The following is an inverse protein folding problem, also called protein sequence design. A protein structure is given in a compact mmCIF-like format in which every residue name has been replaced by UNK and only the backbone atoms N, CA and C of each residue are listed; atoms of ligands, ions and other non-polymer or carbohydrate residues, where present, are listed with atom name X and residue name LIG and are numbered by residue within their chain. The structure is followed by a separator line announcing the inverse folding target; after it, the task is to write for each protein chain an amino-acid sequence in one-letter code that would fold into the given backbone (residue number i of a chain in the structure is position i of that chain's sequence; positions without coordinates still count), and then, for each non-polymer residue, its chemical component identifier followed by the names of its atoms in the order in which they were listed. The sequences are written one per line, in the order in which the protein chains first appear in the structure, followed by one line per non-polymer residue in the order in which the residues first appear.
data_IF_647014551094
#
_entry.id   IF_647014551094
#
_cell.length_a   1.000
_cell.length_b   1.000
_cell.length_c   1.000
_cell.angle_alpha   90.00
_cell.angle_beta   90.00
_cell.angle_gamma   90.00
#
_symmetry.space_group_name_H-M   'P 1'
#
loop_
_entity.id
_entity.type
_entity.pdbx_description
1 polymer ?
#
# COMPACT_ATOMS: atom_id res chain seq x y z
N UNK A 1 -12.56 20.23 5.45
CA UNK A 1 -12.38 18.52 4.89
C UNK A 1 -11.42 17.69 4.39
N UNK A 2 -10.96 16.66 5.71
CA UNK A 2 -9.28 16.20 5.76
C UNK A 2 -9.30 15.13 4.62
N UNK A 3 -9.26 15.57 3.21
CA UNK A 3 -8.70 14.58 2.37
C UNK A 3 -7.94 14.09 2.68
N UNK A 4 -8.36 12.53 3.13
CA UNK A 4 -7.25 11.55 3.39
C UNK A 4 -6.04 11.30 2.11
N UNK A 5 -4.28 11.26 2.63
CA UNK A 5 -3.72 11.08 1.53
C UNK A 5 -3.82 9.87 0.80
N UNK A 6 -4.04 10.34 -0.19
CA UNK A 6 -3.95 8.89 -1.22
C UNK A 6 -2.74 9.19 -2.31
N UNK A 7 -1.99 8.20 -1.62
CA UNK A 7 -0.43 7.25 -3.01
C UNK A 7 -0.73 6.48 -3.71
N UNK A 8 -0.25 6.70 -4.71
CA UNK A 8 -0.80 5.27 -5.77
C UNK A 8 0.86 5.15 -6.82
N UNK A 9 1.28 3.83 -6.60
CA UNK A 9 2.34 3.74 -7.14
C UNK A 9 2.14 2.54 -8.12
N UNK A 10 2.73 1.72 -9.29
CA UNK A 10 2.87 0.93 -9.83
C UNK A 10 3.81 0.11 -9.10
N UNK A 11 3.37 -1.39 -9.63
CA UNK A 11 3.91 -2.54 -9.46
C UNK A 11 5.55 -2.82 -10.41
N UNK A 12 6.04 -2.56 -10.01
CA UNK A 12 7.78 -3.53 -10.83
C UNK A 12 7.18 -4.89 -11.48
N UNK A 13 8.15 -5.40 -12.46
CA UNK A 13 7.51 -6.46 -13.00
C UNK A 13 7.81 -7.75 -11.78
N UNK A 14 8.43 -7.78 -10.66
CA UNK A 14 8.79 -8.48 -9.75
C UNK A 14 7.55 -8.66 -9.05
N UNK A 15 6.65 -7.57 -8.65
CA UNK A 15 5.55 -7.16 -8.19
C UNK A 15 6.13 -6.51 -6.91
N UNK A 16 7.20 -5.66 -6.83
CA UNK A 16 7.96 -4.65 -5.91
C UNK A 16 7.32 -3.27 -5.90
N UNK A 17 7.46 -2.57 -4.91
CA UNK A 17 6.62 -1.71 -5.10
C UNK A 17 7.26 -0.60 -3.80
N UNK A 18 7.62 1.02 -3.81
CA UNK A 18 8.19 1.75 -3.35
C UNK A 18 6.80 3.22 -3.40
N UNK A 19 6.75 3.70 -2.14
CA UNK A 19 5.82 4.66 -1.62
C UNK A 19 6.69 5.96 -0.61
N UNK A 20 7.25 6.50 -1.09
CA UNK A 20 7.76 7.27 -0.32
C UNK A 20 7.28 8.92 0.11
N UNK A 21 8.11 9.27 1.11
CA UNK A 21 7.07 10.58 1.56
C UNK A 21 5.85 10.74 2.12
N UNK A 22 5.67 9.74 2.94
CA UNK A 22 4.42 9.47 3.38
C UNK A 22 4.50 10.38 4.62
N UNK A 23 3.46 11.12 5.21
CA UNK A 23 3.46 11.56 6.57
C UNK A 23 3.67 10.29 7.58
N UNK A 24 3.44 10.91 8.86
CA UNK A 24 3.48 9.95 9.66
C UNK A 24 1.98 9.97 10.48
N UNK A 25 1.48 8.65 10.18
CA UNK A 25 -0.27 8.57 10.38
C UNK A 25 -0.77 6.91 10.43
N UNK A 26 -1.59 6.89 10.14
CA UNK A 26 -2.12 5.12 10.08
C UNK A 26 -2.93 5.13 8.79
N UNK A 27 -2.54 4.11 7.77
CA UNK A 27 -2.69 4.28 6.62
C UNK A 27 -3.34 2.84 6.20
N UNK A 28 -4.38 3.09 5.36
CA UNK A 28 -5.23 1.20 5.09
C UNK A 28 -4.91 1.21 3.35
N UNK A 29 -3.50 -0.08 3.08
CA UNK A 29 -3.32 -0.23 1.82
C UNK A 29 -4.04 -0.79 0.78
N UNK A 30 -4.22 -0.69 -0.38
CA UNK A 30 -5.48 -1.67 -1.26
C UNK A 30 -4.22 -1.92 -2.22
N UNK A 31 -4.27 -3.03 -2.63
CA UNK A 31 -3.86 -3.45 -3.86
C UNK A 31 -4.38 -4.29 -5.09
N UNK A 32 -4.64 -4.01 -5.97
CA UNK A 32 -5.22 -4.53 -7.26
C UNK A 32 -4.84 -4.60 -8.28
N UNK A 33 -5.10 -6.14 -8.99
CA UNK A 33 -4.62 -6.41 -9.86
C UNK A 33 -5.32 -7.14 -10.80
N UNK A 34 -5.10 -7.19 -12.67
CA UNK A 34 -6.39 -7.99 -12.84
C UNK A 34 -6.23 -9.17 -12.98
N UNK A 35 -7.35 -9.92 -13.25
CA UNK A 35 -7.32 -11.28 -13.09
C UNK A 35 -7.23 -12.18 -11.16
N UNK A 36 -6.90 -11.01 -9.81
CA UNK A 36 -6.78 -11.45 -8.79
C UNK A 36 -7.94 -10.37 -8.11
N UNK A 37 -8.18 -10.95 -6.95
CA UNK A 37 -9.16 -10.58 -5.96
C UNK A 37 -8.39 -9.43 -5.57
N UNK A 38 -8.72 -7.97 -5.14
CA UNK A 38 -8.11 -7.26 -4.67
C UNK A 38 -8.14 -7.57 -3.02
N UNK A 39 -6.89 -6.78 -2.61
CA UNK A 39 -6.58 -7.16 -1.28
C UNK A 39 -6.21 -5.60 -0.14
N UNK A 40 -6.92 -5.78 1.14
CA UNK A 40 -6.32 -4.34 1.63
C UNK A 40 -5.74 -4.49 3.31
N UNK A 41 -4.77 -4.24 3.47
CA UNK A 41 -4.59 -3.93 4.48
C UNK A 41 -4.60 -3.13 5.67
N UNK A 42 -5.32 -3.67 6.31
CA UNK A 42 -5.61 -1.95 7.46
C UNK A 42 -4.94 -1.45 8.10
N UNK A 43 -4.60 -0.47 9.12
CA UNK A 43 -3.88 0.08 10.54
C UNK A 43 -2.47 -0.07 10.14
N UNK A 44 -2.29 0.10 9.05
CA UNK A 44 -0.23 0.42 8.70
C UNK A 44 -0.21 1.45 9.73
N UNK A 45 0.84 1.48 10.13
CA UNK A 45 1.42 2.63 11.18
C UNK A 45 3.01 2.92 10.11
N UNK A 46 2.78 4.06 10.01
CA UNK A 46 3.86 4.97 9.22
C UNK A 46 4.92 6.05 10.76
N UNK A 47 5.72 5.86 10.53
CA UNK A 47 6.52 6.65 11.49
C UNK A 47 7.50 7.61 11.00
N UNK A 48 7.62 8.58 11.20
CA UNK A 48 9.01 9.28 10.91
C UNK A 48 10.51 8.70 10.59
N UNK A 49 10.73 8.36 8.91
CA UNK A 49 12.01 8.15 8.91
C UNK A 49 11.74 6.36 8.70
N UNK A 50 10.81 5.81 8.94
CA UNK A 50 11.02 4.23 9.32
C UNK A 50 10.04 3.85 7.16
N UNK A 51 10.89 2.64 7.34
CA UNK A 51 10.22 2.17 6.18
C UNK A 51 9.65 0.65 6.87
N UNK A 52 8.43 0.59 6.74
CA UNK A 52 7.06 -0.12 6.83
C UNK A 52 7.29 -1.26 5.46
N UNK A 53 7.08 -2.58 5.85
CA UNK A 53 6.90 -3.73 4.84
C UNK A 53 5.88 -4.22 4.76
N UNK A 54 5.03 -4.10 3.91
CA UNK A 54 3.80 -4.61 3.59
C UNK A 54 3.59 -5.83 2.70
N UNK A 55 3.44 -7.00 2.51
CA UNK A 55 3.70 -8.13 1.49
C UNK A 55 1.98 -8.36 1.38
N UNK A 56 1.83 -8.85 0.39
CA UNK A 56 0.61 -9.13 -0.37
C UNK A 56 0.85 -10.72 -0.62
N UNK A 57 0.13 -11.46 -0.75
CA UNK A 57 -0.51 -12.16 -1.34
C UNK A 57 -2.06 -12.18 -1.91
N UNK A 58 -1.46 -12.18 -3.31
CA UNK A 58 -3.09 -11.87 -4.24
C UNK A 58 -3.85 -13.40 -4.17
N UNK A 59 -5.23 -13.32 -4.06
CA UNK A 59 -5.79 -14.72 -4.79
C UNK A 59 -6.24 -14.67 -6.09
N UNK A 60 -6.29 -15.77 -6.89
CA UNK A 60 -7.25 -15.65 -8.26
C UNK A 60 -8.42 -15.42 -8.30
N UNK A 61 -9.13 -14.78 -9.16
CA UNK A 61 -10.57 -14.63 -8.97
C UNK A 61 -11.22 -15.87 -9.33
#
# INVERSE_FOLDING_TARGET
MEKGILRTAGTEEKGEYQIAGLMPAVYDVSVELRGFQPQVHKGVVVTVGETVIVDFQLKVS
#
